data_IF_420114883986
#
_entry.id   IF_420114883986
#
_cell.length_a   1.000
_cell.length_b   1.000
_cell.length_c   1.000
_cell.angle_alpha   90.00
_cell.angle_beta   90.00
_cell.angle_gamma   90.00
#
_symmetry.space_group_name_H-M   'P 1'
#
loop_
_entity.id
_entity.type
_entity.pdbx_description
1 polymer ?
#
# COMPACT_ATOMS: atom_id res chain seq x y z
N UNK A 1 21.27 13.62 31.94
CA UNK A 1 22.38 13.62 30.61
C UNK A 1 23.47 12.80 31.09
N UNK A 2 23.88 11.83 30.07
CA UNK A 2 24.82 10.76 29.71
C UNK A 2 25.48 11.74 28.24
N UNK A 3 26.16 12.07 28.32
CA UNK A 3 27.19 12.37 26.98
C UNK A 3 27.38 11.55 26.22
N UNK A 4 28.46 10.39 26.66
CA UNK A 4 28.48 9.59 26.11
C UNK A 4 28.07 8.42 25.66
N UNK A 5 26.76 8.45 26.09
CA UNK A 5 25.62 7.64 25.28
C UNK A 5 25.24 7.85 24.41
N UNK A 6 24.97 9.32 24.14
CA UNK A 6 24.57 10.02 23.45
C UNK A 6 25.94 10.02 21.72
N UNK A 7 26.90 10.20 22.09
CA UNK A 7 28.19 10.10 21.42
C UNK A 7 28.19 8.93 20.43
N UNK A 8 28.51 7.74 21.69
CA UNK A 8 28.38 6.09 21.27
C UNK A 8 26.86 6.14 20.37
N UNK A 9 25.71 6.27 20.43
CA UNK A 9 24.47 6.05 19.92
C UNK A 9 24.48 6.59 18.35
N UNK A 10 24.90 7.92 18.24
CA UNK A 10 25.36 8.74 17.20
C UNK A 10 26.01 8.06 16.29
N UNK A 11 27.15 7.92 16.42
CA UNK A 11 28.41 6.78 16.02
C UNK A 11 27.78 5.85 15.17
N UNK A 12 27.09 4.56 16.35
CA UNK A 12 26.64 3.19 15.97
C UNK A 12 25.88 3.82 14.85
N UNK A 13 24.70 4.82 14.31
CA UNK A 13 23.97 4.99 13.64
C UNK A 13 24.62 5.42 12.24
N UNK A 14 25.58 6.31 12.48
CA UNK A 14 26.11 6.55 11.35
C UNK A 14 27.11 5.27 11.02
N UNK A 15 27.53 4.50 11.67
CA UNK A 15 28.18 3.66 11.09
C UNK A 15 27.36 2.73 10.41
N UNK A 16 26.39 2.34 10.72
CA UNK A 16 25.19 1.08 10.23
C UNK A 16 24.71 1.65 8.51
N UNK A 17 24.53 3.28 8.52
CA UNK A 17 24.24 3.74 7.85
C UNK A 17 25.14 3.90 6.74
N UNK A 18 26.34 4.17 6.89
CA UNK A 18 27.63 3.52 6.04
C UNK A 18 27.25 2.68 5.39
N UNK A 19 27.73 1.45 6.47
CA UNK A 19 27.69 0.28 6.00
C UNK A 19 25.95 -0.30 5.00
N UNK A 20 25.52 0.50 5.01
CA UNK A 20 24.36 -0.04 4.77
C UNK A 20 24.39 0.95 3.06
N UNK A 21 25.17 1.43 2.92
CA UNK A 21 25.52 2.54 1.57
C UNK A 21 24.10 3.33 1.54
N UNK A 22 23.93 3.72 2.91
CA UNK A 22 22.73 4.52 2.61
C UNK A 22 23.31 6.19 2.48
N UNK A 23 22.46 6.98 1.51
CA UNK A 23 22.75 8.23 1.12
C UNK A 23 21.82 8.85 2.31
N UNK A 24 22.58 9.82 3.64
CA UNK A 24 22.19 10.88 4.61
C UNK A 24 22.15 11.72 4.94
N UNK A 25 21.79 13.18 5.35
CA UNK A 25 22.13 13.97 5.59
C UNK A 25 21.80 14.13 7.50
N UNK A 26 23.23 15.01 7.90
CA UNK A 26 22.42 15.04 9.52
C UNK A 26 22.44 16.21 10.02
N UNK A 27 21.10 16.39 10.84
CA UNK A 27 20.82 17.67 10.82
C UNK A 27 21.16 17.47 12.27
N UNK A 28 21.55 19.12 13.07
CA UNK A 28 21.86 18.77 14.34
C UNK A 28 20.86 20.02 15.16
N UNK A 29 20.62 18.79 15.83
CA UNK A 29 19.10 19.40 17.03
C UNK A 29 17.70 18.97 17.21
N UNK A 30 17.85 18.06 15.76
CA UNK A 30 16.29 17.47 15.70
C UNK A 30 15.91 16.34 16.22
N UNK A 31 17.18 15.57 17.18
CA UNK A 31 16.59 14.37 18.03
C UNK A 31 15.80 14.28 18.73
N UNK A 32 15.20 13.33 19.41
CA UNK A 32 14.35 13.10 20.36
C UNK A 32 15.35 13.20 21.43
N UNK A 33 14.50 13.42 22.51
CA UNK A 33 15.24 14.21 24.27
C UNK A 33 15.86 12.41 24.73
N UNK A 34 15.14 11.40 23.94
CA UNK A 34 15.84 10.23 24.91
C UNK A 34 17.08 9.47 23.65
N UNK A 35 17.51 9.89 22.62
CA UNK A 35 18.66 9.65 21.33
C UNK A 35 18.04 9.75 20.19
N UNK A 36 19.46 9.69 19.30
CA UNK A 36 18.77 9.82 17.91
C UNK A 36 18.27 9.47 17.49
N UNK A 37 17.81 9.72 15.66
CA UNK A 37 16.77 9.02 15.14
C UNK A 37 17.77 9.09 14.06
N UNK A 38 17.06 8.16 12.85
CA UNK A 38 16.53 8.18 11.58
C UNK A 38 15.53 8.72 10.96
N UNK A 39 15.35 9.42 10.51
CA UNK A 39 14.12 9.78 9.26
C UNK A 39 14.05 9.15 8.13
N UNK A 40 12.77 8.61 7.23
CA UNK A 40 13.18 8.65 6.06
C UNK A 40 12.19 10.17 5.84
N UNK A 41 12.47 10.90 4.81
CA UNK A 41 12.28 12.06 4.31
C UNK A 41 11.68 11.66 2.78
N UNK A 42 10.52 12.08 2.63
CA UNK A 42 10.49 11.98 0.76
C UNK A 42 9.37 13.32 0.64
N UNK A 43 9.61 13.29 -0.74
CA UNK A 43 8.19 14.42 -1.38
C UNK A 43 7.05 14.17 -1.79
N UNK A 44 5.93 14.99 -1.36
CA UNK A 44 5.02 15.02 -1.97
C UNK A 44 4.40 15.17 -3.60
N UNK A 45 3.60 15.12 -3.98
CA UNK A 45 3.25 15.20 -5.24
C UNK A 45 3.16 17.12 -5.22
N UNK A 46 2.94 17.83 -4.37
CA UNK A 46 2.97 19.20 -4.37
C UNK A 46 4.11 19.89 -3.49
N UNK A 47 5.13 19.14 -3.47
CA UNK A 47 6.35 19.81 -3.41
C UNK A 47 6.93 19.79 -2.03
N UNK A 48 6.10 19.11 -1.05
CA UNK A 48 6.74 19.13 0.21
C UNK A 48 7.12 18.35 1.13
N UNK A 49 7.99 18.24 1.76
CA UNK A 49 9.03 17.47 2.10
C UNK A 49 7.90 16.83 3.44
N UNK A 50 8.21 15.42 3.57
CA UNK A 50 7.24 14.63 4.35
C UNK A 50 7.95 13.70 5.34
N UNK A 51 7.91 13.32 6.78
CA UNK A 51 8.57 12.04 7.10
C UNK A 51 8.07 11.03 7.21
N UNK A 52 8.18 10.26 6.37
CA UNK A 52 7.42 8.83 6.46
C UNK A 52 7.49 7.84 7.23
N UNK A 53 8.73 7.73 7.55
CA UNK A 53 9.24 6.29 8.80
C UNK A 53 10.10 7.08 9.81
N UNK A 54 10.51 6.05 10.53
CA UNK A 54 10.78 6.81 11.55
C UNK A 54 11.84 5.44 12.14
N UNK A 55 12.99 5.67 12.41
CA UNK A 55 13.76 4.43 13.77
C UNK A 55 14.38 5.36 14.36
N UNK A 56 14.21 5.46 15.78
CA UNK A 56 15.01 6.03 17.02
C UNK A 56 15.53 5.17 17.68
N UNK A 57 16.86 5.38 18.42
CA UNK A 57 17.56 4.91 19.47
C UNK A 57 17.36 5.57 21.02
N UNK A 58 16.68 4.69 21.89
CA UNK A 58 16.42 4.85 23.00
C UNK A 58 17.21 4.50 23.94
N UNK A 59 18.07 5.08 24.64
CA UNK A 59 19.01 4.89 26.06
C UNK A 59 18.16 5.48 27.36
N UNK A 60 17.51 5.87 27.54
CA UNK A 60 17.06 6.93 28.12
C UNK A 60 15.77 6.40 29.50
N UNK A 61 14.52 5.74 28.51
CA UNK A 61 13.50 5.48 28.81
C UNK A 61 13.45 4.13 29.70
N UNK A 62 14.53 2.86 28.67
CA UNK A 62 14.35 1.90 29.49
C UNK A 62 14.91 1.54 31.00
N UNK A 63 15.76 2.94 31.44
CA UNK A 63 16.26 2.85 32.55
C UNK A 63 15.26 3.72 33.80
N UNK A 64 14.63 4.49 33.15
CA UNK A 64 12.98 5.08 34.30
C UNK A 64 11.91 3.78 34.04
N UNK A 65 12.11 2.75 33.45
CA UNK A 65 11.51 1.74 33.66
C UNK A 65 11.80 0.64 34.37
N UNK A 66 12.94 1.03 34.73
CA UNK A 66 13.94 -0.57 35.44
C UNK A 66 14.21 -1.61 34.60
N UNK A 67 13.74 -1.23 33.21
CA UNK A 67 14.34 -2.63 32.54
C UNK A 67 15.89 -2.84 32.40
N UNK A 68 16.03 -3.99 33.23
CA UNK A 68 17.34 -5.05 32.65
C UNK A 68 17.17 -6.29 31.75
N UNK A 69 18.42 -7.04 31.97
CA UNK A 69 18.55 -7.52 30.73
C UNK A 69 19.96 -8.58 31.07
N UNK A 70 20.02 -9.85 31.03
CA UNK A 70 21.27 -10.80 31.49
C UNK A 70 22.38 -10.31 30.03
N UNK A 71 23.30 -9.86 30.44
CA UNK A 71 24.75 -9.82 29.45
C UNK A 71 25.07 -11.12 29.27
N UNK A 72 26.48 -11.15 28.33
CA UNK A 72 27.00 -12.47 28.47
C UNK A 72 27.95 -12.96 29.47
N UNK A 73 28.00 -11.58 30.83
CA UNK A 73 28.53 -12.14 31.62
C UNK A 73 28.01 -11.71 32.79
N UNK A 74 26.31 -12.30 33.24
CA UNK A 74 25.38 -12.70 33.65
C UNK A 74 25.48 -11.67 34.27
N UNK A 75 25.87 -10.17 34.23
CA UNK A 75 25.30 -8.99 34.51
C UNK A 75 23.82 -8.38 34.29
N UNK A 76 23.39 -7.66 35.05
CA UNK A 76 22.13 -7.00 35.21
C UNK A 76 22.48 -5.66 34.04
N UNK A 77 21.97 -5.00 32.82
CA UNK A 77 22.67 -4.67 32.20
C UNK A 77 21.27 -3.57 31.99
N UNK A 78 21.24 -2.71 31.23
CA UNK A 78 19.83 -1.66 30.82
C UNK A 78 20.27 -2.18 28.81
N UNK A 79 19.06 -2.27 28.53
CA UNK A 79 18.72 -2.23 27.06
C UNK A 79 18.98 -0.89 26.47
N UNK A 80 19.20 -0.70 25.56
CA UNK A 80 18.78 0.15 24.27
C UNK A 80 17.97 -0.43 23.74
N UNK A 81 16.51 0.54 23.36
CA UNK A 81 15.64 0.21 23.12
C UNK A 81 15.24 1.19 21.67
N UNK A 82 15.16 0.38 20.49
CA UNK A 82 14.69 0.46 19.19
C UNK A 82 13.67 1.22 19.02
N UNK A 83 13.01 2.09 18.74
CA UNK A 83 11.63 2.58 18.31
C UNK A 83 11.61 3.04 16.71
N UNK A 84 10.30 2.16 16.35
CA UNK A 84 10.40 2.08 14.73
C UNK A 84 9.16 1.96 14.34
N UNK A 85 9.01 3.45 13.33
CA UNK A 85 7.91 3.45 12.84
C UNK A 85 7.33 3.45 10.75
N UNK A 86 7.84 2.13 11.12
CA UNK A 86 8.01 2.20 9.19
C UNK A 86 7.19 2.80 8.35
N UNK A 87 5.69 3.40 9.00
CA UNK A 87 4.64 4.25 7.78
C UNK A 87 4.08 5.24 8.56
N UNK A 88 4.84 5.35 9.49
CA UNK A 88 4.51 6.36 10.61
C UNK A 88 3.40 6.01 11.35
N UNK A 89 1.62 6.77 10.79
CA UNK A 89 0.75 6.52 10.90
C UNK A 89 -0.05 6.04 9.72
N UNK A 90 -1.27 5.17 9.70
CA UNK A 90 -1.63 4.87 8.36
C UNK A 90 -2.22 5.80 7.99
N UNK A 91 -3.40 6.96 8.63
CA UNK A 91 -4.33 7.79 8.41
C UNK A 91 -2.99 9.00 7.12
N UNK A 92 -1.89 9.14 7.88
CA UNK A 92 -0.63 10.19 7.23
C UNK A 92 -0.09 9.52 6.01
N UNK A 93 -0.11 8.10 6.21
CA UNK A 93 0.41 7.09 4.86
C UNK A 93 -0.36 7.03 3.71
N UNK A 94 -1.54 7.22 4.00
CA UNK A 94 -2.76 6.72 3.04
C UNK A 94 -3.02 8.36 2.49
N UNK A 95 -3.14 8.94 3.07
CA UNK A 95 -3.28 10.59 3.06
C UNK A 95 -2.11 10.55 1.69
N UNK A 96 -0.89 10.55 2.03
CA UNK A 96 0.07 10.26 1.45
C UNK A 96 0.06 10.01 -0.22
N UNK A 97 -0.45 8.66 0.29
CA UNK A 97 -0.55 7.91 -1.32
C UNK A 97 -1.80 8.30 -1.97
N UNK A 98 -2.90 9.09 -1.25
CA UNK A 98 -4.43 9.48 -2.29
C UNK A 98 -3.91 10.62 -2.59
N UNK A 99 -2.93 11.33 -1.95
CA UNK A 99 -2.14 12.87 -2.67
C UNK A 99 -0.80 12.46 -4.04
N UNK A 100 -0.34 11.40 -3.76
CA UNK A 100 1.04 10.95 -4.75
C UNK A 100 0.21 10.70 -6.09
N UNK A 101 -1.20 9.53 -6.05
CA UNK A 101 -1.67 8.96 -7.02
C UNK A 101 -2.62 9.77 -8.03
N UNK A 102 -3.15 10.78 -7.01
CA UNK A 102 -4.02 11.88 -7.03
C UNK A 102 -5.41 11.10 -7.24
N UNK A 103 -5.77 9.59 -6.66
CA UNK A 103 -6.84 9.06 -6.27
C UNK A 103 -6.35 7.67 -7.03
N UNK A 104 -5.72 7.60 -8.22
CA UNK A 104 -5.80 6.62 -9.26
C UNK A 104 -4.82 5.70 -8.78
N UNK A 105 -5.11 4.90 -8.21
CA UNK A 105 -3.71 4.12 -7.42
C UNK A 105 -3.58 2.69 -8.55
N UNK A 106 -2.45 2.09 -8.45
CA UNK A 106 -2.15 0.95 -8.81
C UNK A 106 -3.47 0.06 -8.86
N UNK A 107 -3.56 -1.36 -9.98
CA UNK A 107 -4.25 -2.31 -9.56
C UNK A 107 -4.43 -2.60 -8.26
N UNK A 108 -2.97 -3.04 -7.97
CA UNK A 108 -2.55 -4.09 -6.80
C UNK A 108 -2.22 -3.40 -4.99
N UNK A 109 -2.67 -2.01 -5.05
CA UNK A 109 -2.93 -0.71 -4.12
C UNK A 109 -4.58 -0.56 -4.58
N UNK A 110 -5.24 -0.49 -5.41
CA UNK A 110 -6.48 -0.29 -5.69
C UNK A 110 -7.36 -0.98 -4.25
N UNK A 111 -7.83 -0.29 -3.61
CA UNK A 111 -9.47 -0.50 -2.56
C UNK A 111 -10.40 -1.95 -3.76
N UNK A 112 -10.57 -0.98 -4.43
CA UNK A 112 -11.55 -1.99 -5.43
C UNK A 112 -10.80 -2.29 -6.89
N UNK A 113 -10.38 -3.18 -6.99
CA UNK A 113 -9.99 -3.63 -8.07
C UNK A 113 -10.38 -3.67 -9.62
N UNK A 114 -11.33 -4.09 -9.14
CA UNK A 114 -12.64 -4.78 -10.16
C UNK A 114 -13.73 -4.45 -9.90
N UNK A 115 -14.48 -3.64 -11.19
CA UNK A 115 -16.31 -3.95 -10.75
C UNK A 115 -16.55 -4.83 -11.97
N UNK A 116 -17.48 -4.96 -12.04
CA UNK A 116 -18.60 -5.86 -12.81
C UNK A 116 -19.68 -5.44 -12.89
N UNK A 117 -20.25 -5.07 -13.66
CA UNK A 117 -21.10 -4.56 -14.21
C UNK A 117 -22.44 -5.05 -15.63
N UNK A 118 -23.52 -5.92 -15.31
CA UNK A 118 -24.01 -6.51 -15.93
C UNK A 118 -24.74 -5.72 -16.68
N UNK A 119 -25.06 -6.05 -18.09
CA UNK A 119 -25.52 -5.23 -19.49
C UNK A 119 -27.30 -4.95 -18.95
N UNK A 120 -27.82 -6.45 -18.46
CA UNK A 120 -28.99 -6.95 -17.43
C UNK A 120 -29.73 -7.51 -16.53
N UNK A 121 -30.85 -7.67 -16.14
CA UNK A 121 -30.75 -8.32 -14.66
C UNK A 121 -30.68 -10.00 -15.54
N UNK A 122 -31.09 -10.15 -16.38
CA UNK A 122 -30.68 -11.47 -16.93
C UNK A 122 -29.40 -11.82 -16.41
N UNK A 123 -28.56 -11.30 -17.02
CA UNK A 123 -27.07 -11.71 -16.96
C UNK A 123 -26.66 -11.68 -15.48
N UNK A 124 -27.24 -11.47 -14.22
CA UNK A 124 -27.12 -10.94 -13.19
C UNK A 124 -26.69 -12.45 -12.86
N UNK A 125 -26.76 -13.82 -12.88
CA UNK A 125 -26.63 -15.23 -12.71
C UNK A 125 -25.40 -15.40 -12.91
N UNK A 126 -24.71 -14.73 -14.17
CA UNK A 126 -23.54 -15.32 -14.72
C UNK A 126 -22.29 -13.72 -14.40
N UNK A 127 -22.71 -13.11 -13.87
CA UNK A 127 -21.99 -12.02 -13.45
C UNK A 127 -21.60 -12.20 -11.74
N UNK A 128 -22.95 -13.28 -11.06
CA UNK A 128 -22.35 -13.49 -9.49
C UNK A 128 -22.01 -14.80 -9.38
N UNK A 129 -22.24 -15.63 -10.76
CA UNK A 129 -20.55 -16.70 -10.39
C UNK A 129 -18.90 -16.00 -10.68
N UNK A 130 -18.92 -15.22 -11.61
CA UNK A 130 -17.57 -14.17 -11.92
C UNK A 130 -17.03 -13.86 -10.41
N UNK A 131 -18.10 -13.13 -10.06
CA UNK A 131 -17.56 -12.54 -8.72
C UNK A 131 -17.20 -13.16 -7.76
N UNK A 132 -17.62 -14.61 -7.67
CA UNK A 132 -17.89 -15.39 -6.88
C UNK A 132 -16.07 -15.93 -6.73
N UNK A 133 -15.63 -16.06 -7.88
CA UNK A 133 -14.41 -16.81 -8.74
C UNK A 133 -13.56 -15.78 -8.49
N UNK A 134 -13.29 -14.49 -8.17
CA UNK A 134 -12.39 -13.25 -8.29
C UNK A 134 -12.44 -13.27 -7.08
N UNK A 135 -13.41 -12.88 -6.11
CA UNK A 135 -13.19 -13.19 -4.57
C UNK A 135 -12.34 -14.67 -4.04
N UNK A 136 -12.87 -15.95 -4.59
CA UNK A 136 -11.72 -16.93 -4.18
C UNK A 136 -10.42 -16.58 -4.51
N UNK A 137 -10.07 -15.71 -5.77
CA UNK A 137 -8.76 -15.25 -6.04
C UNK A 137 -7.88 -14.23 -5.34
N UNK A 138 -8.75 -13.56 -4.18
CA UNK A 138 -8.09 -12.50 -3.57
C UNK A 138 -8.26 -11.17 -4.13
N UNK A 139 -9.13 -11.04 -5.43
CA UNK A 139 -9.23 -10.06 -6.01
C UNK A 139 -10.30 -9.14 -5.61
N UNK A 140 -9.99 -7.71 -4.97
CA UNK A 140 -10.79 -6.90 -4.64
C UNK A 140 -11.99 -6.39 -5.51
N UNK A 141 -13.33 -7.53 -5.46
CA UNK A 141 -14.21 -7.21 -6.39
C UNK A 141 -15.26 -6.26 -6.38
N UNK A 142 -16.21 -5.74 -6.93
CA UNK A 142 -17.55 -5.19 -6.82
C UNK A 142 -18.33 -5.96 -7.76
N UNK A 143 -19.61 -5.62 -7.60
CA UNK A 143 -20.54 -5.99 -8.46
C UNK A 143 -22.06 -5.17 -8.88
N UNK A 144 -22.32 -4.85 -9.67
CA UNK A 144 -23.14 -3.42 -9.46
C UNK A 144 -24.19 -3.57 -10.44
N UNK A 145 -25.06 -4.55 -9.03
CA UNK A 145 -26.47 -4.48 -9.88
C UNK A 145 -27.88 -3.91 -9.96
N UNK A 146 -27.26 -2.72 -9.76
CA UNK A 146 -28.23 -1.14 -9.51
C UNK A 146 -29.01 -1.32 -10.89
N UNK A 147 -30.36 -0.98 -11.00
CA UNK A 147 -31.30 -1.34 -12.38
C UNK A 147 -30.58 0.65 -13.02
N UNK A 148 -29.68 0.56 -13.68
CA UNK A 148 -28.99 1.54 -14.31
C UNK A 148 -28.33 1.41 -15.89
N UNK A 149 -28.28 2.22 -16.35
CA UNK A 149 -28.21 2.06 -18.23
C UNK A 149 -26.28 1.99 -17.44
N UNK A 150 -25.96 0.79 -18.45
CA UNK A 150 -24.87 0.48 -18.72
C UNK A 150 -23.68 1.65 -18.60
N UNK A 151 -23.94 2.70 -19.05
CA UNK A 151 -23.35 3.57 -19.62
C UNK A 151 -23.08 4.83 -18.15
N UNK A 152 -23.66 4.43 -17.12
CA UNK A 152 -24.23 5.20 -16.24
C UNK A 152 -23.21 4.30 -15.26
N UNK A 153 -23.31 3.09 -15.34
CA UNK A 153 -22.48 2.49 -14.55
C UNK A 153 -20.90 2.67 -14.57
N UNK A 154 -20.50 2.66 -15.86
CA UNK A 154 -19.10 2.37 -16.22
C UNK A 154 -18.57 4.15 -15.89
N UNK A 155 -19.59 5.39 -16.09
CA UNK A 155 -18.84 6.82 -15.74
C UNK A 155 -18.59 6.80 -13.98
N UNK A 156 -19.83 6.59 -13.41
CA UNK A 156 -19.46 5.78 -12.29
C UNK A 156 -18.03 5.36 -11.90
N UNK A 157 -18.51 4.09 -12.01
CA UNK A 157 -17.10 3.01 -11.84
C UNK A 157 -15.60 4.08 -12.32
N UNK A 158 -15.42 4.61 -13.10
CA UNK A 158 -14.13 5.66 -13.80
C UNK A 158 -14.06 6.64 -12.89
N UNK A 159 -15.45 7.52 -12.49
CA UNK A 159 -14.91 8.48 -11.45
C UNK A 159 -14.56 7.99 -9.88
N UNK A 160 -15.06 6.93 -9.56
CA UNK A 160 -14.85 6.28 -8.61
C UNK A 160 -13.19 5.62 -8.57
N UNK A 161 -12.48 5.78 -10.04
CA UNK A 161 -11.59 4.92 -10.01
C UNK A 161 -11.23 4.35 -10.05
N UNK A 162 -12.31 3.22 -10.49
CA UNK A 162 -12.07 1.79 -10.68
C UNK A 162 -11.33 1.45 -11.60
N UNK A 163 -9.77 0.77 -11.22
CA UNK A 163 -9.21 0.14 -12.51
C UNK A 163 -9.33 -0.35 -13.87
N UNK A 164 -10.53 -1.36 -13.64
CA UNK A 164 -10.76 -2.34 -14.16
C UNK A 164 -12.45 -2.50 -13.97
N UNK A 165 -12.96 -2.76 -15.13
CA UNK A 165 -14.64 -2.71 -15.19
C UNK A 165 -15.19 -3.93 -16.62
N UNK A 166 -15.79 -5.03 -15.73
CA UNK A 166 -15.68 -6.28 -16.55
C UNK A 166 -17.68 -6.02 -16.80
N UNK A 167 -17.54 -5.96 -18.15
CA UNK A 167 -18.75 -5.89 -18.78
C UNK A 167 -19.74 -7.48 -19.31
N UNK A 168 -20.89 -7.61 -18.55
CA UNK A 168 -21.17 -8.81 -18.98
C UNK A 168 -22.62 -8.89 -19.53
N UNK A 169 -22.71 -8.83 -20.80
CA UNK A 169 -23.38 -9.20 -21.40
C UNK A 169 -24.18 -10.51 -22.25
N UNK A 170 -25.14 -10.94 -23.04
CA UNK A 170 -25.15 -11.91 -23.26
C UNK A 170 -24.86 -13.18 -24.09
N UNK A 171 -23.15 -11.79 -25.08
CA UNK A 171 -22.31 -12.45 -25.67
C UNK A 171 -21.85 -13.10 -24.68
N UNK A 172 -20.95 -12.67 -23.51
CA UNK A 172 -20.27 -13.10 -22.81
C UNK A 172 -20.78 -14.37 -22.11
N UNK A 173 -22.25 -14.55 -21.90
CA UNK A 173 -22.76 -14.81 -21.27
C UNK A 173 -22.87 -16.63 -22.15
N UNK A 174 -22.97 -16.33 -23.28
CA UNK A 174 -23.12 -17.83 -24.21
C UNK A 174 -21.78 -18.07 -24.73
N UNK A 175 -20.65 -17.54 -24.56
CA UNK A 175 -19.69 -17.77 -24.83
C UNK A 175 -18.52 -17.73 -23.59
N UNK A 176 -18.82 -17.62 -22.48
CA UNK A 176 -18.37 -17.92 -21.20
C UNK A 176 -17.30 -17.36 -20.97
N UNK A 177 -16.93 -15.96 -21.75
CA UNK A 177 -16.18 -15.59 -21.64
C UNK A 177 -16.51 -14.07 -20.77
N UNK A 178 -15.66 -13.23 -20.69
CA UNK A 178 -15.77 -11.69 -20.09
C UNK A 178 -15.80 -10.24 -21.07
N UNK A 179 -15.92 -9.38 -21.10
CA UNK A 179 -15.62 -8.02 -21.91
C UNK A 179 -14.84 -7.22 -21.24
N UNK A 180 -13.45 -6.48 -21.30
CA UNK A 180 -12.82 -6.10 -19.92
C UNK A 180 -12.58 -5.00 -20.73
N UNK A 181 -12.72 -3.87 -19.82
CA UNK A 181 -12.63 -2.35 -19.90
C UNK A 181 -12.07 -2.05 -18.96
N UNK A 182 -10.82 -1.22 -19.39
CA UNK A 182 -9.44 -0.55 -18.46
C UNK A 182 -9.39 1.05 -18.23
N UNK A 183 -9.97 1.19 -16.95
CA UNK A 183 -9.84 2.58 -16.88
C UNK A 183 -8.71 3.55 -17.80
N UNK A 184 -9.24 4.88 -18.58
CA UNK A 184 -8.32 5.64 -19.29
C UNK A 184 -7.60 4.75 -20.44
N UNK A 185 -7.83 3.54 -20.99
CA UNK A 185 -7.41 2.42 -21.71
C UNK A 185 -8.99 2.54 -22.95
N UNK A 186 -10.25 2.24 -22.05
CA UNK A 186 -11.18 1.87 -22.68
C UNK A 186 -11.04 0.28 -22.95
N UNK A 187 -11.56 -0.25 -23.72
CA UNK A 187 -12.71 -1.14 -24.15
C UNK A 187 -10.78 -2.20 -24.28
N UNK A 188 -10.72 -3.05 -24.27
CA UNK A 188 -9.62 -4.13 -24.31
C UNK A 188 -10.16 -5.60 -25.03
N UNK A 189 -11.59 -5.54 -25.33
CA UNK A 189 -12.04 -6.70 -25.79
C UNK A 189 -12.47 -8.01 -24.81
N UNK A 190 -12.56 -9.00 -25.82
CA UNK A 190 -12.88 -10.24 -24.69
C UNK A 190 -11.80 -11.09 -23.98
N UNK A 191 -12.10 -11.46 -23.37
CA UNK A 191 -11.10 -13.14 -23.26
C UNK A 191 -11.78 -14.14 -21.90
N UNK A 192 -10.80 -15.58 -21.76
CA UNK A 192 -11.52 -16.30 -20.66
C UNK A 192 -11.62 -15.70 -19.27
N UNK A 193 -12.48 -16.02 -18.38
CA UNK A 193 -12.15 -15.58 -17.40
C UNK A 193 -11.00 -16.04 -16.45
N UNK A 194 -10.48 -17.50 -17.04
CA UNK A 194 -9.70 -18.22 -16.06
C UNK A 194 -8.40 -17.68 -16.59
N UNK A 195 -8.21 -17.31 -18.16
CA UNK A 195 -7.04 -16.52 -18.56
C UNK A 195 -6.66 -14.86 -18.07
N UNK A 196 -7.60 -14.12 -17.59
CA UNK A 196 -7.69 -13.07 -16.72
C UNK A 196 -7.44 -12.92 -15.61
N UNK A 197 -7.67 -13.90 -14.94
CA UNK A 197 -7.39 -14.24 -13.63
C UNK A 197 -5.95 -14.44 -13.27
N UNK A 198 -5.05 -14.87 -14.29
CA UNK A 198 -3.84 -15.63 -14.34
C UNK A 198 -2.86 -13.82 -14.46
N UNK A 199 -3.68 -13.54 -15.68
CA UNK A 199 -2.51 -12.07 -15.89
C UNK A 199 -3.01 -10.69 -14.67
N UNK A 200 -4.41 -10.78 -14.25
CA UNK A 200 -4.20 -10.17 -12.78
C UNK A 200 -3.33 -10.13 -11.91
N UNK A 201 -3.60 -11.62 -11.76
CA UNK A 201 -3.03 -12.07 -10.41
C UNK A 201 -1.37 -11.79 -10.65
N UNK A 202 -1.07 -11.91 -11.51
CA UNK A 202 0.50 -11.55 -12.20
C UNK A 202 0.85 -10.12 -11.80
N UNK A 203 0.03 -9.27 -12.06
CA UNK A 203 0.30 -7.96 -12.29
C UNK A 203 -0.41 -7.25 -11.05
N UNK A 204 -0.76 -7.88 -10.21
CA UNK A 204 -1.01 -7.74 -8.17
C UNK A 204 0.56 -7.69 -7.86
N UNK A 205 0.82 -9.70 -8.14
CA UNK A 205 1.74 -10.02 -7.29
C UNK A 205 3.08 -9.12 -7.66
N UNK A 206 3.57 -8.34 -8.59
CA UNK A 206 4.63 -7.93 -9.11
C UNK A 206 4.50 -6.44 -9.08
N UNK A 207 3.37 -5.91 -8.36
CA UNK A 207 3.14 -4.82 -8.19
C UNK A 207 3.22 -3.60 -8.84
N UNK A 208 2.73 -4.24 -10.50
CA UNK A 208 2.78 -3.53 -11.84
C UNK A 208 2.66 -1.91 -11.52
N UNK A 209 3.22 -0.82 -11.99
CA UNK A 209 2.86 0.30 -12.03
C UNK A 209 1.54 1.03 -13.40
N UNK A 210 1.02 -0.26 -13.85
CA UNK A 210 0.58 -0.09 -15.16
C UNK A 210 -0.84 1.18 -15.00
N UNK A 211 -0.57 2.39 -15.02
CA UNK A 211 -1.68 3.44 -15.56
C UNK A 211 -2.38 3.29 -17.01
#
# INVERSE_FOLDING_TARGET
NEPGLWLKTEKLVKEVLNEGKINFVEIPGEAAFYGPKIDVQVWSAIGREFTLATNQVDFAIPSKFGLVYKDENDCNTIPLCIHRAPLGTHERFIGFLIEHFGGDFPLWLSPNQIVIIPVSEKNNKYSKKIYKKLKESNIRTLLDLRDEKVGFKIRKAELSKIPIMLIIGEKEELNKNISIRRRKKGDLGSMMLKDFISDISREIINKELNY
#
